data_IF_511846447240
#
_entry.id   IF_511846447240
#
_cell.length_a   1.000
_cell.length_b   1.000
_cell.length_c   1.000
_cell.angle_alpha   90.00
_cell.angle_beta   90.00
_cell.angle_gamma   90.00
#
_symmetry.space_group_name_H-M   'P 1'
#
loop_
_entity.id
_entity.type
_entity.pdbx_description
1 polymer ?
#
# COMPACT_ATOMS: atom_id res chain seq x y z
N UNK A 1 -13.93 -22.27 -14.69
CA UNK A 1 -12.71 -21.31 -14.20
C UNK A 1 -11.82 -21.18 -15.08
N UNK A 2 -11.27 -21.93 -15.38
CA UNK A 2 -9.89 -21.60 -16.31
C UNK A 2 -10.47 -20.59 -17.68
N UNK A 3 -11.28 -20.73 -17.73
CA UNK A 3 -12.23 -19.70 -19.18
C UNK A 3 -11.92 -18.41 -18.31
N UNK A 4 -13.05 -18.30 -16.86
CA UNK A 4 -12.80 -17.44 -16.35
C UNK A 4 -11.55 -16.62 -15.99
N UNK A 5 -10.86 -16.97 -15.58
CA UNK A 5 -9.33 -16.72 -14.97
C UNK A 5 -9.04 -15.73 -16.51
N UNK A 6 -8.94 -16.93 -17.58
CA UNK A 6 -8.38 -16.36 -18.72
C UNK A 6 -8.63 -14.99 -19.28
N UNK A 7 -10.05 -15.06 -18.86
CA UNK A 7 -10.86 -14.02 -19.52
C UNK A 7 -10.42 -12.18 -18.59
N UNK A 8 -10.89 -12.59 -17.09
CA UNK A 8 -10.12 -11.48 -16.27
C UNK A 8 -9.08 -11.09 -15.80
N UNK A 9 -8.17 -12.34 -15.83
CA UNK A 9 -6.68 -12.33 -15.76
C UNK A 9 -5.78 -12.88 -16.95
N UNK A 10 -5.86 -11.86 -17.93
CA UNK A 10 -4.85 -12.51 -18.88
C UNK A 10 -3.35 -12.41 -18.90
N UNK A 11 -2.98 -12.23 -17.52
CA UNK A 11 -0.98 -12.92 -17.31
C UNK A 11 -1.20 -14.64 -18.47
N UNK A 12 -2.33 -15.38 -17.83
CA UNK A 12 -2.48 -16.48 -18.94
C UNK A 12 -3.59 -16.50 -19.76
N UNK A 13 -3.39 -17.63 -20.67
CA UNK A 13 -4.80 -17.64 -21.51
C UNK A 13 -5.42 -18.76 -20.83
N UNK A 14 -6.42 -18.83 -21.56
CA UNK A 14 -7.60 -20.25 -20.58
C UNK A 14 -6.69 -21.76 -20.70
N UNK A 15 -6.33 -22.16 -21.88
CA UNK A 15 -5.28 -23.17 -22.29
C UNK A 15 -4.09 -23.06 -21.12
N UNK A 16 -3.39 -21.65 -21.13
CA UNK A 16 -2.63 -22.03 -20.31
C UNK A 16 -2.90 -22.09 -18.67
N UNK A 17 -3.95 -21.61 -18.20
CA UNK A 17 -4.20 -22.17 -17.17
C UNK A 17 -4.92 -23.66 -16.59
N UNK A 18 -5.38 -23.87 -17.73
CA UNK A 18 -5.54 -25.76 -17.75
C UNK A 18 -4.29 -26.54 -17.50
N UNK A 19 -2.96 -25.88 -18.56
CA UNK A 19 -1.78 -26.60 -18.62
C UNK A 19 -1.05 -26.33 -16.92
N UNK A 20 -1.43 -25.45 -16.46
CA UNK A 20 -0.86 -24.83 -14.98
C UNK A 20 -1.43 -25.51 -14.07
N UNK A 21 -2.59 -26.07 -13.92
CA UNK A 21 -3.52 -26.73 -13.18
C UNK A 21 -3.42 -28.22 -13.39
N UNK A 22 -2.74 -28.31 -14.35
CA UNK A 22 -2.91 -30.12 -14.72
C UNK A 22 -1.41 -30.21 -13.59
N UNK A 23 -0.43 -29.61 -14.33
CA UNK A 23 1.13 -29.88 -13.58
C UNK A 23 1.35 -29.77 -12.45
N UNK A 24 0.43 -28.60 -11.78
CA UNK A 24 0.23 -28.68 -10.18
C UNK A 24 -0.06 -29.94 -10.02
N UNK A 25 -1.27 -30.82 -10.11
CA UNK A 25 -1.75 -31.47 -9.92
C UNK A 25 -0.64 -32.99 -9.75
N UNK A 26 -0.16 -32.94 -10.98
CA UNK A 26 1.20 -34.51 -11.28
C UNK A 26 2.28 -33.58 -10.33
N UNK A 27 2.21 -32.77 -9.96
CA UNK A 27 3.71 -32.62 -8.79
C UNK A 27 2.61 -32.51 -7.21
N UNK A 28 1.92 -32.75 -7.29
CA UNK A 28 1.17 -32.92 -5.97
C UNK A 28 1.08 -31.36 -5.25
N UNK A 29 1.48 -30.20 -5.40
CA UNK A 29 1.27 -29.14 -5.24
C UNK A 29 0.05 -28.87 -4.03
N UNK A 30 0.17 -28.57 -2.82
CA UNK A 30 -1.37 -28.65 -2.91
C UNK A 30 -1.63 -26.91 -2.35
N UNK A 31 -0.30 -25.80 -2.49
CA UNK A 31 -0.88 -24.91 -2.45
C UNK A 31 -0.32 -24.07 -4.11
N UNK A 32 -0.97 -23.62 -4.51
CA UNK A 32 -1.46 -22.73 -5.83
C UNK A 32 -1.44 -21.01 -5.81
N UNK A 33 -0.57 -20.55 -6.32
CA UNK A 33 -0.88 -19.23 -6.12
C UNK A 33 -1.39 -18.75 -7.65
N UNK A 34 -2.94 -18.04 -7.66
CA UNK A 34 -3.50 -17.89 -8.87
C UNK A 34 -3.15 -16.04 -8.60
N UNK A 35 -3.45 -15.72 -7.96
CA UNK A 35 -3.16 -13.96 -8.59
C UNK A 35 -2.28 -12.99 -7.11
N UNK A 36 -2.04 -11.97 -7.69
CA UNK A 36 -0.98 -11.07 -6.42
C UNK A 36 -1.24 -9.69 -6.73
N UNK A 37 -1.67 -8.81 -5.96
CA UNK A 37 -1.79 -7.83 -6.04
C UNK A 37 -3.63 -7.50 -6.42
N UNK A 38 -4.44 -8.46 -6.10
CA UNK A 38 -5.38 -8.25 -6.41
C UNK A 38 -6.25 -7.43 -5.69
N UNK A 39 -7.30 -6.34 -6.17
CA UNK A 39 -8.09 -4.99 -5.46
C UNK A 39 -8.85 -6.05 -5.11
N UNK A 40 -9.68 -5.47 -4.39
CA UNK A 40 -11.37 -5.73 -3.66
C UNK A 40 -12.05 -6.04 -4.58
N UNK A 41 -12.08 -5.46 -5.81
CA UNK A 41 -13.26 -5.51 -6.44
C UNK A 41 -13.43 -6.64 -7.63
N UNK A 42 -11.78 -7.09 -7.73
CA UNK A 42 -11.55 -8.31 -8.34
C UNK A 42 -11.51 -9.40 -7.62
N UNK A 43 -10.82 -9.20 -6.35
CA UNK A 43 -11.04 -10.71 -5.56
C UNK A 43 -12.79 -10.97 -5.14
N UNK A 44 -13.41 -10.19 -5.09
CA UNK A 44 -15.17 -10.36 -5.20
C UNK A 44 -15.53 -10.85 -6.51
N UNK A 45 -15.36 -10.78 -7.49
CA UNK A 45 -15.49 -10.88 -9.24
C UNK A 45 -14.67 -12.17 -9.42
N UNK A 46 -13.61 -12.45 -8.52
CA UNK A 46 -13.21 -14.28 -8.03
C UNK A 46 -14.04 -15.20 -7.50
N UNK A 47 -14.56 -14.63 -6.79
CA UNK A 47 -15.28 -15.39 -5.92
C UNK A 47 -16.46 -15.36 -6.76
N UNK A 48 -16.97 -14.91 -7.49
CA UNK A 48 -18.13 -15.15 -8.31
C UNK A 48 -17.90 -16.54 -9.30
N UNK A 49 -16.87 -16.73 -9.47
CA UNK A 49 -15.91 -17.82 -11.03
C UNK A 49 -16.72 -19.00 -10.54
N UNK A 50 -16.84 -20.16 -11.12
CA UNK A 50 -17.40 -21.42 -11.02
C UNK A 50 -16.09 -22.04 -10.21
N UNK A 51 -16.34 -23.20 -9.00
CA UNK A 51 -15.65 -23.79 -7.88
C UNK A 51 -15.28 -22.59 -6.90
N UNK A 52 -14.86 -21.61 -7.30
CA UNK A 52 -14.92 -20.65 -5.93
C UNK A 52 -15.91 -19.90 -5.26
N UNK A 53 -17.24 -19.47 -6.01
CA UNK A 53 -18.24 -19.19 -5.47
C UNK A 53 -18.64 -20.62 -4.89
N UNK A 54 -18.62 -22.07 -4.86
CA UNK A 54 -19.23 -22.97 -4.53
C UNK A 54 -17.81 -23.02 -2.99
N UNK A 55 -17.06 -22.33 -2.92
CA UNK A 55 -16.03 -22.72 -1.53
C UNK A 55 -16.23 -21.14 -0.81
N UNK A 56 -16.15 -20.12 -1.35
CA UNK A 56 -17.18 -18.81 -0.66
C UNK A 56 -18.04 -18.78 0.13
N UNK A 57 -19.35 -19.62 0.07
CA UNK A 57 -20.14 -20.38 0.66
C UNK A 57 -19.74 -21.12 2.38
N UNK A 58 -18.32 -21.93 2.09
CA UNK A 58 -18.29 -22.41 3.25
C UNK A 58 -17.42 -21.10 4.24
N UNK A 59 -17.82 -21.54 4.96
CA UNK A 59 -17.27 -20.68 6.38
C UNK A 59 -16.18 -20.98 7.20
N UNK A 60 -15.18 -21.97 6.31
CA UNK A 60 -13.68 -21.97 6.94
C UNK A 60 -13.37 -21.71 5.91
N UNK A 61 -12.14 -21.44 5.87
CA UNK A 61 -11.10 -21.07 5.01
C UNK A 61 -10.42 -22.80 4.51
N UNK A 62 -10.05 -23.45 5.56
CA UNK A 62 -9.38 -24.55 5.40
C UNK A 62 -9.96 -25.82 4.17
N UNK A 63 -11.68 -25.51 4.84
CA UNK A 63 -12.37 -26.18 3.56
C UNK A 63 -13.14 -26.22 2.55
N UNK A 64 -12.98 -24.46 2.46
CA UNK A 64 -13.16 -23.63 1.02
C UNK A 64 -11.94 -23.69 -0.09
N UNK A 65 -11.09 -24.38 0.38
CA UNK A 65 -9.91 -24.62 -0.84
C UNK A 65 -9.26 -22.87 -1.85
N UNK A 66 -9.49 -21.77 -1.18
CA UNK A 66 -9.26 -21.10 -1.33
C UNK A 66 -8.48 -20.23 -0.42
N UNK A 67 -7.30 -19.73 -0.35
CA UNK A 67 -7.11 -19.08 0.62
C UNK A 67 -6.65 -17.48 0.39
N UNK A 68 -6.89 -16.52 1.26
CA UNK A 68 -7.49 -15.47 0.61
C UNK A 68 -5.83 -14.52 1.97
N UNK A 69 -4.99 -13.71 1.30
CA UNK A 69 -4.58 -13.14 2.38
C UNK A 69 -4.36 -12.01 1.91
N UNK A 70 -5.34 -11.29 2.79
CA UNK A 70 -4.96 -9.50 2.97
C UNK A 70 -3.84 -8.72 3.72
N UNK A 71 -3.61 -7.37 3.06
CA UNK A 71 -2.80 -6.95 3.37
C UNK A 71 -2.97 -5.28 2.98
N UNK A 72 -2.34 -4.41 3.73
CA UNK A 72 -3.01 -3.05 3.41
C UNK A 72 -1.49 -2.58 2.46
N UNK A 73 -2.00 -2.03 1.42
CA UNK A 73 -0.51 -1.48 0.74
C UNK A 73 -0.86 0.35 0.60
N UNK A 74 0.03 0.45 0.97
CA UNK A 74 0.06 2.63 1.01
C UNK A 74 -0.41 2.83 -0.24
N UNK A 75 -1.18 3.57 -0.83
CA UNK A 75 -1.06 4.61 -1.96
C UNK A 75 -0.62 6.00 -1.50
N UNK A 76 -0.05 6.25 -2.34
CA UNK A 76 0.52 7.55 -2.04
C UNK A 76 -0.63 8.53 -3.84
N UNK A 77 -1.75 9.44 -3.20
CA UNK A 77 -2.52 9.84 -4.25
C UNK A 77 -2.06 10.95 -5.56
N UNK A 78 -1.40 11.86 -4.41
CA UNK A 78 -0.46 12.37 -5.14
C UNK A 78 0.53 12.01 -5.87
N UNK A 79 1.01 11.17 -6.04
CA UNK A 79 2.23 10.58 -6.35
C UNK A 79 3.56 10.98 -5.68
N UNK A 80 4.40 11.60 -6.75
CA UNK A 80 5.62 12.07 -5.91
C UNK A 80 5.54 13.71 -5.53
N UNK A 81 4.64 14.48 -5.63
CA UNK A 81 3.99 15.55 -5.11
C UNK A 81 4.27 15.46 -3.56
N UNK A 82 4.48 16.11 -2.53
CA UNK A 82 5.13 16.72 -1.17
C UNK A 82 5.55 15.53 -0.44
N UNK A 83 6.08 14.20 -1.39
CA UNK A 83 7.01 12.71 -1.04
C UNK A 83 7.75 13.29 0.59
N UNK A 84 8.32 13.97 0.28
CA UNK A 84 9.83 14.10 1.69
C UNK A 84 9.01 15.08 2.25
N UNK A 85 7.72 15.68 2.27
CA UNK A 85 7.07 17.10 3.82
C UNK A 85 6.18 15.50 4.28
N UNK A 86 5.38 14.95 3.31
CA UNK A 86 4.70 13.74 4.04
C UNK A 86 5.08 12.64 4.58
N UNK A 87 6.56 12.03 4.09
CA UNK A 87 7.29 11.42 4.11
C UNK A 87 7.15 10.22 4.35
N UNK A 88 7.69 9.34 4.90
CA UNK A 88 7.49 7.69 5.19
C UNK A 88 7.85 7.06 6.58
N UNK A 89 6.81 6.11 6.94
CA UNK A 89 7.79 5.19 8.22
C UNK A 89 7.89 3.93 7.38
N UNK A 90 9.38 2.83 7.87
CA UNK A 90 9.18 1.72 7.62
C UNK A 90 9.63 1.35 9.05
N UNK A 91 9.68 -0.05 9.41
CA UNK A 91 9.16 -1.19 10.82
C UNK A 91 11.15 -0.74 10.65
N UNK A 92 12.08 -0.33 9.77
CA UNK A 92 13.57 -0.41 9.95
C UNK A 92 13.78 0.73 10.24
N UNK A 93 13.25 2.01 10.58
CA UNK A 93 13.89 3.34 11.78
C UNK A 93 13.86 4.17 10.36
N UNK A 94 13.64 4.24 9.32
CA UNK A 94 13.66 5.47 8.81
C UNK A 94 12.31 6.19 8.74
N UNK A 95 12.34 7.06 9.73
CA UNK A 95 11.65 8.51 9.92
C UNK A 95 11.64 9.66 9.67
N UNK A 96 11.27 10.21 8.07
CA UNK A 96 10.95 11.07 7.82
C UNK A 96 9.83 11.75 7.05
N UNK A 97 9.64 13.10 7.14
CA UNK A 97 8.72 13.90 7.29
C UNK A 97 8.08 13.53 8.45
N UNK A 98 6.31 13.97 8.24
CA UNK A 98 5.10 14.01 9.03
C UNK A 98 4.92 13.20 9.83
N UNK A 99 5.18 12.26 8.96
CA UNK A 99 4.86 10.55 8.81
C UNK A 99 5.76 10.19 9.95
N UNK A 100 6.93 10.28 9.88
CA UNK A 100 8.00 10.01 10.53
C UNK A 100 8.14 10.73 12.08
N UNK A 101 7.91 11.67 11.73
CA UNK A 101 7.50 12.47 13.39
C UNK A 101 6.47 12.07 14.24
N UNK A 102 5.38 11.72 13.31
CA UNK A 102 4.22 11.12 14.29
C UNK A 102 3.53 9.53 14.28
N UNK A 103 4.70 9.31 13.37
CA UNK A 103 5.02 7.34 13.73
C UNK A 103 3.84 7.21 14.82
N UNK A 104 4.28 7.29 16.25
CA UNK A 104 3.55 6.83 17.40
C UNK A 104 2.07 6.85 17.32
N UNK A 105 1.57 8.46 16.52
CA UNK A 105 0.41 8.23 16.88
C UNK A 105 -0.47 8.01 15.85
N UNK A 106 0.32 8.03 14.48
CA UNK A 106 -0.51 6.77 13.54
C UNK A 106 -0.35 5.15 13.25
N UNK A 107 0.51 4.96 14.09
CA UNK A 107 1.18 3.49 13.69
C UNK A 107 -0.36 2.61 14.63
N UNK A 108 -0.83 3.21 15.71
CA UNK A 108 -1.71 2.18 16.05
C UNK A 108 -0.95 1.61 17.54
N UNK A 109 -1.93 0.64 17.71
CA UNK A 109 -1.62 -1.05 18.74
C UNK A 109 -2.24 -2.00 18.27
N UNK A 110 -0.85 -2.77 17.95
CA UNK A 110 -1.38 -4.07 17.23
C UNK A 110 -2.18 -5.12 18.50
N UNK A 111 -3.33 -5.05 17.62
CA UNK A 111 -4.13 -6.69 18.77
C UNK A 111 -2.89 -7.86 19.12
N UNK A 112 -3.23 -8.66 19.78
CA UNK A 112 -2.56 -9.70 20.31
C UNK A 112 -3.97 -10.67 20.43
N UNK A 113 -3.59 -11.92 20.63
CA UNK A 113 -4.24 -12.88 20.88
C UNK A 113 -3.30 -14.67 21.37
N UNK A 114 -3.62 -15.30 22.25
CA UNK A 114 -2.97 -16.51 22.89
C UNK A 114 -3.77 -17.87 21.63
N UNK A 115 -2.99 -18.47 20.59
CA UNK A 115 -3.21 -19.17 20.07
C UNK A 115 -2.57 -20.60 20.72
N UNK A 116 -3.50 -21.70 20.74
CA UNK A 116 -3.07 -23.38 21.18
C UNK A 116 -3.06 -24.54 19.60
N UNK A 117 -2.07 -25.06 19.80
CA UNK A 117 -2.19 -25.67 18.41
C UNK A 117 -2.52 -27.12 18.76
N UNK A 118 -3.82 -27.10 18.55
CA UNK A 118 -4.43 -28.93 19.29
C UNK A 118 -3.97 -29.55 17.88
N UNK A 119 -3.51 -30.80 18.19
CA UNK A 119 -2.89 -31.78 16.66
C UNK A 119 -2.29 -30.64 15.51
N UNK A 120 -3.06 -30.63 14.21
CA UNK A 120 -2.40 -29.63 13.39
C UNK A 120 -2.92 -28.32 13.24
N UNK A 121 -3.51 -28.04 14.04
CA UNK A 121 -4.70 -26.65 14.13
C UNK A 121 -4.50 -25.69 14.80
N UNK A 122 -3.67 -24.96 14.55
CA UNK A 122 -4.10 -23.51 15.77
C UNK A 122 -4.83 -23.09 15.97
N UNK A 123 -5.62 -23.20 17.64
CA UNK A 123 -7.32 -22.50 17.92
C UNK A 123 -6.84 -21.46 18.65
N UNK A 124 -7.92 -20.59 18.56
CA UNK A 124 -7.55 -19.67 19.34
C UNK A 124 -8.05 -20.11 21.04
N UNK A 125 -7.33 -19.92 21.99
CA UNK A 125 -7.71 -20.11 23.53
C UNK A 125 -8.51 -19.16 24.06
N UNK A 126 -9.81 -19.63 24.75
CA UNK A 126 -10.64 -19.03 25.33
C UNK A 126 -10.61 -18.16 26.69
N UNK A 127 -9.46 -17.80 26.82
CA UNK A 127 -9.17 -17.61 28.42
C UNK A 127 -8.79 -16.08 28.24
N UNK A 128 -10.16 -15.37 28.05
CA UNK A 128 -10.08 -13.75 28.16
C UNK A 128 -8.54 -12.89 27.59
N UNK A 129 -7.34 -13.65 27.29
CA UNK A 129 -6.64 -12.67 27.16
C UNK A 129 -6.18 -12.06 25.75
N UNK A 130 -7.54 -12.30 24.88
CA UNK A 130 -7.24 -11.23 23.49
C UNK A 130 -7.18 -9.79 23.49
N UNK A 131 -6.07 -9.20 23.27
CA UNK A 131 -6.28 -7.85 22.81
C UNK A 131 -6.92 -7.61 21.85
N UNK A 132 -7.42 -6.38 21.46
CA UNK A 132 -8.13 -5.80 19.86
C UNK A 132 -6.58 -5.10 20.10
N UNK A 133 -6.62 -5.08 18.35
CA UNK A 133 -6.10 -3.61 17.98
C UNK A 133 -6.72 -2.61 17.91
N UNK A 134 -5.84 -1.09 18.04
CA UNK A 134 -6.44 -0.44 18.17
C UNK A 134 -5.84 0.60 17.08
N UNK A 135 -6.60 1.18 16.43
CA UNK A 135 -6.11 2.10 15.06
C UNK A 135 -5.27 3.43 15.31
N UNK A 136 -4.43 3.73 14.68
CA UNK A 136 -3.73 4.94 14.72
C UNK A 136 -4.93 5.96 14.22
N UNK A 137 -4.25 7.25 14.89
CA UNK A 137 -4.76 8.18 14.50
C UNK A 137 -4.70 9.52 13.08
N UNK A 138 -5.75 9.77 12.46
CA UNK A 138 -5.44 10.80 11.30
C UNK A 138 -4.92 11.72 11.69
N UNK A 139 -3.54 12.19 10.82
CA UNK A 139 -3.08 13.28 10.58
C UNK A 139 -3.50 14.23 9.56
N UNK A 140 -4.13 15.85 10.02
CA UNK A 140 -4.69 16.51 8.97
C UNK A 140 -3.30 17.60 8.82
N UNK A 141 -2.53 17.99 8.01
CA UNK A 141 -1.60 19.32 7.51
C UNK A 141 -2.28 19.96 7.03
N UNK A 142 -1.65 21.19 7.18
CA UNK A 142 -2.08 22.63 7.20
C UNK A 142 -1.67 22.54 5.40
N UNK A 143 -0.99 22.29 4.99
CA UNK A 143 -0.34 21.93 3.41
C UNK A 143 -1.86 21.78 2.38
N UNK A 144 -1.68 22.81 1.68
CA UNK A 144 -2.80 22.57 0.16
C UNK A 144 -2.21 21.81 -1.15
N UNK A 145 -3.01 21.46 -1.05
CA UNK A 145 -2.20 20.30 -2.41
C UNK A 145 -2.03 20.68 -3.95
N UNK A 146 -3.32 21.60 -4.12
CA UNK A 146 -3.04 22.75 -5.52
C UNK A 146 -1.88 23.84 -5.57
N UNK A 147 -1.39 24.38 -3.61
CA UNK A 147 -0.59 25.07 -3.77
C UNK A 147 0.75 24.74 -3.71
N UNK A 148 0.71 23.23 -3.50
CA UNK A 148 1.64 22.51 -3.59
C UNK A 148 2.51 22.03 -4.66
N UNK A 149 1.52 21.87 -5.57
CA UNK A 149 1.64 21.66 -7.35
C UNK A 149 1.88 22.92 -7.96
N UNK A 150 1.44 23.91 -7.67
CA UNK A 150 1.61 25.25 -8.37
C UNK A 150 3.49 25.40 -8.07
N UNK A 151 3.77 25.63 -6.63
CA UNK A 151 4.76 25.90 -6.38
C UNK A 151 5.97 24.85 -7.24
N UNK A 152 5.32 23.62 -6.82
CA UNK A 152 6.47 22.33 -7.36
C UNK A 152 6.41 22.91 -8.89
N UNK A 153 5.71 23.00 -9.58
CA UNK A 153 5.79 23.30 -11.30
C UNK A 153 6.94 24.51 -11.67
N UNK A 154 6.75 25.81 -10.56
CA UNK A 154 7.11 26.88 -11.18
C UNK A 154 8.69 26.73 -10.01
N UNK A 155 8.91 26.36 -9.28
CA UNK A 155 10.02 25.80 -8.99
C UNK A 155 10.76 25.00 -10.38
N UNK A 156 10.54 23.81 -10.42
CA UNK A 156 10.87 23.13 -11.49
C UNK A 156 11.44 24.10 -12.73
N UNK A 157 10.70 24.95 -13.36
CA UNK A 157 10.45 25.84 -14.48
C UNK A 157 11.48 26.74 -14.34
N UNK A 158 12.21 27.33 -13.48
CA UNK A 158 12.69 28.22 -12.63
C UNK A 158 14.24 27.60 -12.80
N UNK A 159 14.22 26.58 -11.94
CA UNK A 159 15.68 25.73 -11.79
C UNK A 159 16.23 25.25 -13.46
N UNK A 160 15.21 24.63 -14.26
CA UNK A 160 15.52 24.61 -15.36
C UNK A 160 16.26 25.83 -15.79
N UNK A 161 15.38 26.75 -16.21
CA UNK A 161 15.58 28.47 -16.79
C UNK A 161 17.04 28.34 -16.41
N UNK A 162 17.48 28.26 -15.44
CA UNK A 162 18.79 28.50 -14.83
C UNK A 162 19.76 27.93 -14.44
N UNK A 163 19.70 26.80 -14.81
CA UNK A 163 20.46 25.58 -15.07
C UNK A 163 20.96 25.09 -13.40
N UNK A 164 20.08 25.22 -12.71
CA UNK A 164 20.26 25.59 -11.00
C UNK A 164 20.24 24.24 -10.00
N UNK A 165 21.45 23.69 -9.63
CA UNK A 165 21.00 22.37 -8.79
C UNK A 165 19.92 22.08 -8.29
N UNK A 166 19.80 22.93 -7.32
CA UNK A 166 18.62 22.83 -6.41
C UNK A 166 17.76 24.48 -6.14
N UNK A 167 17.10 24.54 -5.63
CA UNK A 167 15.80 25.38 -4.90
C UNK A 167 15.05 25.07 -3.94
N UNK A 168 14.79 25.60 -2.95
CA UNK A 168 13.23 25.40 -2.37
C UNK A 168 12.44 26.72 -2.22
N UNK A 169 10.71 26.00 -1.90
CA UNK A 169 10.03 27.20 -2.25
C UNK A 169 9.13 26.96 -0.97
N UNK A 170 8.72 27.86 0.29
CA UNK A 170 8.02 27.93 1.35
C UNK A 170 7.03 28.30 1.05
N UNK A 171 6.10 28.56 0.77
CA UNK A 171 4.29 29.29 1.20
C UNK A 171 3.99 29.21 2.64
N UNK A 172 3.50 30.31 3.26
CA UNK A 172 3.07 30.47 4.70
C UNK A 172 1.74 31.39 4.85
N UNK A 173 0.58 31.43 5.68
CA UNK A 173 -0.02 31.84 5.44
C UNK A 173 0.47 32.91 6.34
N UNK A 174 0.47 34.47 6.41
CA UNK A 174 0.79 35.40 7.30
C UNK A 174 0.30 35.61 8.32
N UNK A 175 -1.34 35.38 8.57
CA UNK A 175 -1.89 35.62 9.28
C UNK A 175 -1.67 34.20 11.12
N UNK A 176 -1.93 33.33 10.28
CA UNK A 176 -2.12 31.66 11.16
C UNK A 176 -0.40 31.32 11.21
N UNK A 177 0.13 31.41 10.28
CA UNK A 177 1.92 31.16 10.35
C UNK A 177 1.86 29.16 9.85
N UNK A 178 0.55 29.31 9.17
CA UNK A 178 0.02 28.08 8.80
C UNK A 178 0.85 27.68 7.43
N UNK A 179 2.11 26.76 6.98
CA UNK A 179 2.82 26.27 6.12
C UNK A 179 1.28 25.42 4.99
N UNK A 180 1.57 26.73 3.82
CA UNK A 180 0.83 25.88 2.64
C UNK A 180 1.19 25.15 1.47
N UNK A 181 2.61 25.28 1.57
CA UNK A 181 3.15 24.66 0.44
C UNK A 181 4.84 24.62 0.89
N UNK A 182 5.57 23.42 0.63
CA UNK A 182 7.01 23.29 0.96
C UNK A 182 7.70 22.47 0.24
N UNK A 183 7.83 22.92 -1.07
CA UNK A 183 8.68 22.29 -2.25
C UNK A 183 10.29 21.80 -2.43
N UNK A 184 11.20 21.17 -1.95
CA UNK A 184 12.98 21.55 -2.29
C UNK A 184 12.91 20.37 -3.20
N UNK A 185 13.28 20.52 -4.00
CA UNK A 185 13.94 19.98 -5.50
C UNK A 185 15.55 20.03 -5.47
N UNK A 186 16.06 19.43 -6.41
CA UNK A 186 17.44 18.61 -6.38
C UNK A 186 17.22 17.81 -7.84
N UNK A 187 18.35 18.62 -8.18
CA UNK A 187 18.50 17.82 -9.94
C UNK A 187 19.48 16.38 -9.28
N UNK A 188 18.15 15.24 -10.21
CA UNK A 188 19.11 13.67 -10.20
C UNK A 188 19.55 13.80 -11.25
N UNK A 189 19.97 14.66 -12.28
CA UNK A 189 20.90 14.37 -13.27
C UNK A 189 19.74 14.55 -15.04
N UNK A 190 20.68 15.60 -15.18
CA UNK A 190 20.26 16.21 -17.00
C UNK A 190 18.82 16.41 -17.25
N UNK A 191 18.57 17.98 -16.04
CA UNK A 191 17.66 18.67 -16.13
C UNK A 191 16.28 17.56 -15.61
N UNK A 192 16.44 17.00 -14.67
CA UNK A 192 15.34 16.47 -14.35
C UNK A 192 15.35 16.33 -12.55
N UNK A 193 14.57 16.80 -11.95
CA UNK A 193 14.45 16.98 -10.43
C UNK A 193 13.57 16.32 -9.43
N UNK A 194 13.65 16.14 -8.58
CA UNK A 194 13.20 15.03 -7.54
C UNK A 194 13.35 16.17 -6.48
N UNK A 195 11.95 15.35 -5.49
CA UNK A 195 12.14 16.49 -3.89
C UNK A 195 13.34 15.82 -3.22
N UNK A 196 14.18 15.84 -2.50
CA UNK A 196 15.28 15.82 -2.13
C UNK A 196 15.33 15.89 -0.57
N UNK A 197 16.41 16.15 0.03
CA UNK A 197 16.11 16.53 1.48
C UNK A 197 16.06 17.96 1.99
N UNK A 198 15.05 18.10 3.00
CA UNK A 198 14.98 20.05 3.40
C UNK A 198 16.14 20.69 3.36
N UNK A 199 16.16 22.04 2.48
CA UNK A 199 17.24 22.70 2.67
C UNK A 199 16.86 24.14 3.04
N UNK A 200 15.40 23.98 3.75
CA UNK A 200 14.99 25.30 3.66
C UNK A 200 14.92 25.20 5.25
#
# INVERSE_FOLDING_TARGET
LCDSLGKYFPKRSSAGWKRYFASAREKKNRYLLIARGVSQAERDLMLTFPIFKYFAMKKSPVQSGVIINEYSVRVNPLGNLARRLIGYSDDNKAYVGAEGYYVSLLKGRPGSRMMQKIRNEWKPLADGNKKDPVDGKDLVLTIDARLQNIAHKALEEHLLKWSAERGCVAIMDVKTGALKAMVNLGEIGQGRYSEELNYA
#
